data_IF_990309076754
#
_entry.id   IF_990309076754
#
_cell.length_a   1.000
_cell.length_b   1.000
_cell.length_c   1.000
_cell.angle_alpha   90.00
_cell.angle_beta   90.00
_cell.angle_gamma   90.00
#
_symmetry.space_group_name_H-M   'P 1'
#
loop_
_entity.id
_entity.type
_entity.pdbx_description
1 polymer ?
#
# COMPACT_ATOMS: atom_id res chain seq x y z
N UNK A 1 16.80 23.35 16.74
CA UNK A 1 15.79 21.79 16.18
C UNK A 1 16.66 20.67 15.69
N UNK A 2 16.89 20.04 16.73
CA UNK A 2 18.00 18.76 16.23
C UNK A 2 17.50 18.03 15.62
N UNK A 3 17.61 17.38 14.38
CA UNK A 3 17.03 16.16 13.35
C UNK A 3 17.34 14.99 14.11
N UNK A 4 16.51 14.28 14.49
CA UNK A 4 17.07 13.26 15.08
C UNK A 4 17.99 12.42 14.04
N UNK A 5 18.95 11.63 14.41
CA UNK A 5 20.27 10.80 13.78
C UNK A 5 19.37 9.75 13.20
N UNK A 6 19.23 9.56 11.92
CA UNK A 6 18.79 8.52 11.13
C UNK A 6 19.92 7.68 11.08
N UNK A 7 19.12 6.26 11.73
CA UNK A 7 20.37 5.16 12.32
C UNK A 7 20.35 4.25 10.61
N UNK A 8 21.45 4.69 10.21
CA UNK A 8 21.91 4.05 8.78
C UNK A 8 21.87 2.66 8.67
N UNK A 9 21.19 1.50 7.90
CA UNK A 9 21.06 0.55 7.97
C UNK A 9 22.77 0.04 7.23
N UNK A 10 23.17 -0.87 7.86
CA UNK A 10 24.73 -1.42 7.47
C UNK A 10 24.29 -2.57 6.84
N UNK A 11 23.84 -3.29 7.21
CA UNK A 11 23.91 -4.65 6.61
C UNK A 11 22.90 -4.88 5.54
N UNK A 12 23.32 -5.58 4.29
CA UNK A 12 22.42 -6.05 3.18
C UNK A 12 21.90 -7.70 2.97
N UNK A 13 21.14 -7.78 2.38
CA UNK A 13 20.42 -9.23 2.40
C UNK A 13 20.45 -8.95 0.71
N UNK A 14 20.67 -10.24 0.18
CA UNK A 14 20.84 -10.42 -1.43
C UNK A 14 20.45 -12.00 -1.31
N UNK A 15 19.37 -12.18 -2.19
CA UNK A 15 18.66 -13.62 -2.38
C UNK A 15 18.97 -14.00 -3.89
N UNK A 16 18.94 -14.97 -4.31
CA UNK A 16 19.12 -15.41 -5.27
C UNK A 16 17.43 -15.72 -6.56
N UNK A 17 16.98 -15.05 -7.36
CA UNK A 17 16.11 -15.30 -7.84
C UNK A 17 15.73 -15.33 -9.42
N UNK A 18 14.34 -15.95 -10.02
CA UNK A 18 14.45 -15.73 -11.60
C UNK A 18 14.24 -14.70 -11.95
N UNK A 19 14.46 -14.66 -13.26
CA UNK A 19 14.05 -13.26 -13.94
C UNK A 19 12.85 -12.76 -13.75
N UNK A 20 11.32 -13.73 -13.61
CA UNK A 20 10.39 -13.75 -13.77
C UNK A 20 9.81 -13.22 -12.35
N UNK A 21 10.38 -13.53 -11.14
CA UNK A 21 10.69 -13.36 -9.97
C UNK A 21 10.65 -11.83 -9.54
N UNK A 22 12.03 -11.66 -9.98
CA UNK A 22 12.45 -10.49 -10.32
C UNK A 22 11.23 -9.52 -10.69
N UNK A 23 10.82 -9.79 -11.70
CA UNK A 23 9.32 -9.00 -12.24
C UNK A 23 8.34 -8.52 -11.57
N UNK A 24 8.30 -9.66 -11.08
CA UNK A 24 6.77 -9.55 -9.98
C UNK A 24 7.14 -9.23 -8.99
N UNK A 25 7.98 -9.18 -8.03
CA UNK A 25 8.41 -8.56 -7.12
C UNK A 25 8.60 -6.71 -7.14
N UNK A 26 8.78 -6.53 -8.33
CA UNK A 26 9.07 -5.12 -8.88
C UNK A 26 7.19 -4.82 -9.01
N UNK A 27 6.28 -5.60 -9.79
CA UNK A 27 5.40 -4.94 -9.82
C UNK A 27 4.54 -4.99 -8.60
N UNK A 28 4.25 -5.89 -8.05
CA UNK A 28 4.10 -6.05 -6.15
C UNK A 28 4.75 -4.67 -5.41
N UNK A 29 5.36 -4.30 -5.11
CA UNK A 29 6.26 -2.90 -5.03
C UNK A 29 5.23 -2.05 -5.28
N UNK A 30 4.97 -1.62 -6.88
CA UNK A 30 5.10 -0.67 -7.40
C UNK A 30 3.36 -0.24 -7.00
N UNK A 31 2.36 -1.38 -7.13
CA UNK A 31 0.87 -1.57 -6.21
C UNK A 31 1.16 -0.90 -4.86
N UNK A 32 2.09 -1.43 -3.97
CA UNK A 32 2.03 -0.97 -2.84
C UNK A 32 2.81 0.66 -2.62
N UNK A 33 3.09 1.15 -3.87
CA UNK A 33 3.69 2.33 -3.74
C UNK A 33 5.20 2.38 -2.66
N UNK A 34 6.04 0.99 -2.60
CA UNK A 34 7.00 0.91 -1.61
C UNK A 34 8.64 0.53 -2.88
N UNK A 35 9.32 0.84 -1.89
CA UNK A 35 10.67 0.58 -2.79
C UNK A 35 10.84 -0.96 -2.74
N UNK A 36 11.57 -1.90 -3.57
CA UNK A 36 10.83 -3.05 -3.91
C UNK A 36 11.91 -3.49 -2.46
N UNK A 37 12.93 -3.06 -1.83
CA UNK A 37 13.74 -3.12 -0.28
C UNK A 37 12.87 -3.81 1.05
N UNK A 38 11.92 -2.01 0.85
CA UNK A 38 10.99 -1.90 1.94
C UNK A 38 9.97 -2.73 1.76
N UNK A 39 9.75 -3.23 0.35
CA UNK A 39 8.46 -4.19 0.34
C UNK A 39 8.82 -5.87 0.76
N UNK A 40 10.37 -5.88 0.09
CA UNK A 40 10.52 -7.04 0.80
C UNK A 40 10.86 -7.68 2.11
N UNK A 41 10.93 -6.60 2.93
CA UNK A 41 11.50 -6.44 4.48
C UNK A 41 9.81 -6.59 5.15
N UNK A 42 9.15 -6.20 4.56
CA UNK A 42 7.20 -6.21 5.25
C UNK A 42 7.03 -7.28 4.84
N UNK A 43 6.90 -8.34 3.57
CA UNK A 43 6.45 -9.33 3.23
C UNK A 43 7.41 -10.13 4.24
N UNK A 44 8.88 -10.29 4.98
CA UNK A 44 9.54 -10.93 5.08
C UNK A 44 8.93 -10.98 6.73
N UNK A 45 8.68 -9.92 7.33
CA UNK A 45 8.25 -9.75 8.79
C UNK A 45 6.50 -9.59 8.94
N UNK A 46 6.09 -10.40 8.27
CA UNK A 46 4.63 -10.11 7.96
C UNK A 46 4.02 -8.66 8.54
N UNK A 47 4.06 -7.50 8.46
CA UNK A 47 3.99 -6.14 8.60
C UNK A 47 2.56 -6.46 7.73
N UNK A 48 1.91 -5.65 7.41
CA UNK A 48 0.57 -5.30 6.37
C UNK A 48 0.97 -5.00 5.67
N UNK A 49 0.77 -5.08 4.75
CA UNK A 49 1.13 -4.66 3.72
C UNK A 49 -0.03 -4.28 3.01
N UNK A 50 -0.13 -3.10 3.34
CA UNK A 50 -1.80 -2.01 2.92
C UNK A 50 -1.68 -2.03 1.41
N UNK A 51 -1.95 -2.82 0.86
CA UNK A 51 -2.32 -2.30 -0.99
C UNK A 51 -2.72 -1.00 -0.81
N UNK A 52 -2.69 0.30 -1.68
CA UNK A 52 -3.06 1.21 -1.51
C UNK A 52 -4.41 1.19 -2.19
N UNK A 53 -5.38 1.74 -2.56
CA UNK A 53 -6.53 1.35 -3.27
C UNK A 53 -5.86 2.42 -4.40
N UNK A 54 -6.58 1.67 -5.34
CA UNK A 54 -6.03 3.04 -6.85
C UNK A 54 -6.85 4.12 -6.87
N UNK A 55 -6.69 5.10 -7.90
CA UNK A 55 -7.51 6.72 -7.94
C UNK A 55 -8.79 5.76 -8.20
N UNK A 56 -8.63 5.10 -9.16
CA UNK A 56 -10.29 4.66 -9.76
C UNK A 56 -10.99 4.12 -8.44
N UNK A 57 -10.64 3.16 -7.73
CA UNK A 57 -11.17 2.52 -6.36
C UNK A 57 -11.84 3.78 -5.80
N UNK A 58 -10.62 4.33 -5.08
CA UNK A 58 -10.85 6.31 -4.21
C UNK A 58 -12.13 6.59 -4.82
N UNK A 59 -12.56 6.60 -6.00
CA UNK A 59 -13.22 7.45 -6.22
C UNK A 59 -14.61 6.60 -6.30
N UNK A 60 -14.77 5.68 -7.16
CA UNK A 60 -15.99 4.50 -6.95
C UNK A 60 -16.57 4.70 -5.00
N UNK A 61 -15.45 4.51 -4.12
CA UNK A 61 -15.78 4.93 -3.01
C UNK A 61 -16.72 6.23 -2.52
N UNK A 62 -15.95 7.13 -3.16
CA UNK A 62 -16.52 8.11 -2.74
C UNK A 62 -17.94 8.17 -3.29
N UNK A 63 -18.31 7.93 -4.31
CA UNK A 63 -19.86 7.72 -4.89
C UNK A 63 -20.52 6.63 -3.93
N UNK A 64 -19.87 5.51 -3.46
CA UNK A 64 -20.92 4.93 -2.87
C UNK A 64 -21.00 5.66 -1.28
N UNK A 65 -20.13 6.00 -0.52
CA UNK A 65 -20.34 6.75 0.32
C UNK A 65 -21.61 7.66 -0.14
N UNK A 66 -21.30 8.81 -1.03
CA UNK A 66 -22.36 9.43 -1.39
C UNK A 66 -24.13 8.95 -1.66
N UNK A 67 -23.88 7.76 -2.03
CA UNK A 67 -25.04 7.31 -1.87
C UNK A 67 -26.37 6.61 -1.24
N UNK A 68 -24.72 6.20 -0.09
CA UNK A 68 -25.17 6.06 1.40
C UNK A 68 -25.72 6.98 2.05
N UNK A 69 -25.40 8.35 1.97
CA UNK A 69 -26.19 9.72 2.94
C UNK A 69 -27.39 9.79 2.05
N UNK A 70 -27.50 9.77 0.44
CA UNK A 70 -28.49 10.10 -0.25
C UNK A 70 -29.70 9.09 0.71
N UNK A 71 -29.27 7.78 0.39
CA UNK A 71 -30.29 6.86 1.00
C UNK A 71 -30.71 7.00 2.30
N UNK A 72 -30.58 7.34 3.12
CA UNK A 72 -30.27 7.60 4.75
C UNK A 72 -30.76 8.53 4.69
N UNK A 73 -30.95 9.52 3.99
CA UNK A 73 -31.49 10.63 4.30
C UNK A 73 -33.11 10.52 3.86
N UNK A 74 -33.22 10.08 2.29
CA UNK A 74 -34.51 9.58 2.33
C UNK A 74 -34.91 8.81 3.15
N UNK A 75 -34.71 7.80 3.89
CA UNK A 75 -35.36 7.02 4.76
C UNK A 75 -35.25 7.81 6.36
N UNK A 76 -35.07 8.89 6.27
CA UNK A 76 -34.95 9.69 7.82
C UNK A 76 -36.30 10.66 7.34
N UNK A 77 -37.01 11.01 6.46
CA UNK A 77 -37.73 11.34 5.54
C UNK A 77 -39.22 10.65 5.79
N UNK A 78 -38.79 9.65 5.75
CA UNK A 78 -40.23 8.50 6.01
C UNK A 78 -40.21 7.85 7.10
#
# INVERSE_FOLDING_TARGET
MAKAKVKIKATYIKFRCTRFEKRLLQVKAKRANLSLSSYCRMTALDDKIIERFTEEQIEVYKTLIQYHHHFKRIGNHV
#
